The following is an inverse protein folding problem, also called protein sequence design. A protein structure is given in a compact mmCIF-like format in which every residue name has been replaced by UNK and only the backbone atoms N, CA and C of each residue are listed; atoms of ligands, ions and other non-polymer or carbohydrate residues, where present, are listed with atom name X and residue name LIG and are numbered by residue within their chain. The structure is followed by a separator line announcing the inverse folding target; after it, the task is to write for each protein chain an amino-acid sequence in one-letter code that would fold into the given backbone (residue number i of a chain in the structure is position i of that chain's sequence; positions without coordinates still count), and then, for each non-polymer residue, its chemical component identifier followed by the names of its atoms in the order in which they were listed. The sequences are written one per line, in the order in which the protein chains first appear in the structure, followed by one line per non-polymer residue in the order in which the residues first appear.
data_IF_742270772510
#
_entry.id   IF_742270772510
#
_cell.length_a   1.000
_cell.length_b   1.000
_cell.length_c   1.000
_cell.angle_alpha   90.00
_cell.angle_beta   90.00
_cell.angle_gamma   90.00
#
_symmetry.space_group_name_H-M   'P 1'
#
loop_
_entity.id
_entity.type
_entity.pdbx_description
1 polymer ?
#
# COMPACT_ATOMS: atom_id res chain seq x y z
N UNK A 1 5.90 18.14 4.81
CA UNK A 1 5.65 18.20 2.91
C UNK A 1 6.70 17.26 2.66
N UNK A 2 6.63 16.03 2.13
CA UNK A 2 7.57 14.92 1.48
C UNK A 2 7.62 15.20 0.19
N UNK A 3 8.56 16.26 -0.28
CA UNK A 3 8.79 16.08 -1.65
C UNK A 3 9.50 14.72 -2.56
N UNK A 4 8.19 14.05 -3.16
CA UNK A 4 8.91 13.12 -3.58
C UNK A 4 9.74 13.59 -5.04
N UNK A 5 11.17 13.88 -4.86
CA UNK A 5 12.11 13.78 -5.61
C UNK A 5 12.16 12.52 -6.62
N UNK A 6 11.31 12.67 -7.71
CA UNK A 6 12.18 11.78 -9.02
C UNK A 6 13.83 11.78 -8.95
N UNK A 7 14.09 10.92 -8.76
CA UNK A 7 15.32 10.80 -8.73
C UNK A 7 15.97 10.09 -10.29
N UNK A 8 16.41 10.88 -11.53
CA UNK A 8 16.85 10.32 -12.59
C UNK A 8 17.83 9.00 -12.98
N UNK A 9 18.54 9.29 -11.74
CA UNK A 9 19.91 8.62 -12.03
C UNK A 9 19.74 7.15 -11.42
N UNK A 10 19.23 6.51 -10.34
CA UNK A 10 19.30 4.93 -9.54
C UNK A 10 19.18 4.30 -10.45
N UNK A 11 20.34 3.04 -10.86
CA UNK A 11 19.43 2.25 -11.30
C UNK A 11 18.60 0.98 -11.42
N UNK A 12 17.42 0.97 -11.43
CA UNK A 12 16.49 0.30 -11.94
C UNK A 12 16.13 -0.96 -10.96
N UNK A 13 17.02 -1.46 -10.05
CA UNK A 13 17.09 -2.99 -9.72
C UNK A 13 16.03 -3.98 -9.60
N UNK A 14 15.07 -3.75 -10.51
CA UNK A 14 13.85 -4.43 -11.16
C UNK A 14 14.29 -5.25 -11.57
N UNK A 15 13.81 -7.21 -11.31
CA UNK A 15 14.46 -8.09 -11.76
C UNK A 15 13.53 -8.19 -12.91
N UNK A 16 12.38 -7.34 -13.60
CA UNK A 16 11.58 -7.17 -14.41
C UNK A 16 11.89 -6.45 -15.70
N UNK A 17 11.73 -6.72 -16.70
CA UNK A 17 12.14 -5.70 -17.51
C UNK A 17 11.16 -4.95 -17.86
N UNK A 18 10.14 -5.03 -17.91
CA UNK A 18 8.72 -3.85 -18.29
C UNK A 18 9.06 -2.78 -17.18
N UNK A 19 9.48 -3.20 -15.63
CA UNK A 19 9.66 -2.20 -15.15
C UNK A 19 11.00 -1.45 -15.41
N UNK A 20 11.75 -1.58 -16.44
CA UNK A 20 12.84 -0.85 -16.73
C UNK A 20 13.10 -0.73 -18.39
N UNK A 21 11.39 -0.74 -18.81
CA UNK A 21 11.45 0.21 -20.06
C UNK A 21 10.16 1.22 -19.64
N UNK A 22 9.69 1.51 -18.29
CA UNK A 22 8.21 2.58 -18.17
C UNK A 22 9.41 4.10 -18.73
N UNK A 23 8.37 4.73 -19.20
CA UNK A 23 9.41 5.92 -20.02
C UNK A 23 9.51 6.82 -18.34
N UNK A 24 9.81 7.75 -18.19
CA UNK A 24 10.04 9.14 -17.31
C UNK A 24 8.59 9.71 -17.16
N UNK A 25 8.00 9.57 -18.52
CA UNK A 25 6.49 10.80 -18.43
C UNK A 25 5.58 9.71 -18.22
N UNK A 26 5.97 7.56 -17.90
CA UNK A 26 4.70 6.69 -17.46
C UNK A 26 4.66 6.18 -16.15
N UNK A 27 5.70 6.61 -15.57
CA UNK A 27 5.57 6.61 -14.27
C UNK A 27 6.82 6.61 -13.28
N UNK A 28 6.87 6.82 -12.16
CA UNK A 28 7.46 7.10 -11.11
C UNK A 28 7.70 6.14 -10.15
N UNK A 29 9.14 5.95 -9.34
CA UNK A 29 9.77 5.39 -8.19
C UNK A 29 9.96 5.86 -6.72
N UNK A 30 9.23 5.22 -6.15
CA UNK A 30 9.36 4.86 -4.57
C UNK A 30 10.08 4.23 -4.16
N UNK A 31 11.28 4.79 -3.11
CA UNK A 31 11.86 4.34 -2.31
C UNK A 31 11.22 3.98 -0.84
N UNK A 32 11.23 2.62 -0.60
CA UNK A 32 10.73 1.92 0.29
C UNK A 32 11.68 1.44 1.28
N UNK A 33 11.28 1.53 2.87
CA UNK A 33 12.27 0.28 3.26
C UNK A 33 12.31 -0.70 2.61
N UNK A 34 11.29 -1.62 2.31
CA UNK A 34 11.76 -2.94 1.47
C UNK A 34 12.17 -2.83 0.25
N UNK A 35 12.60 -1.38 -0.40
CA UNK A 35 12.83 -1.65 -1.91
C UNK A 35 12.41 -0.79 -2.54
N UNK A 36 13.12 -0.34 -3.79
CA UNK A 36 12.57 0.36 -4.75
C UNK A 36 11.61 0.01 -5.44
N UNK A 37 10.31 0.23 -5.51
CA UNK A 37 9.17 0.18 -6.15
C UNK A 37 8.40 1.31 -7.31
N UNK A 38 8.53 0.62 -8.19
CA UNK A 38 7.88 1.67 -9.32
C UNK A 38 6.12 1.84 -9.81
N UNK A 39 5.92 3.12 -9.80
CA UNK A 39 4.39 2.66 -10.09
C UNK A 39 4.42 3.27 -11.09
N UNK A 40 3.13 2.36 -12.14
CA UNK A 40 2.86 3.11 -13.44
C UNK A 40 1.33 3.85 -13.30
N UNK A 41 1.74 5.66 -13.84
CA UNK A 41 0.29 6.63 -13.51
C UNK A 41 -0.69 6.35 -14.69
N UNK A 42 -0.66 5.01 -15.64
CA UNK A 42 -2.01 4.70 -16.18
C UNK A 42 -2.83 4.26 -15.53
N UNK A 43 -4.01 5.38 -15.92
CA UNK A 43 -5.47 4.97 -15.14
C UNK A 43 -4.97 5.79 -13.72
N UNK A 44 -4.24 6.30 -13.16
CA UNK A 44 -4.19 6.81 -11.89
C UNK A 44 -5.30 7.63 -11.19
N UNK A 45 -5.84 8.65 -12.17
CA UNK A 45 -7.04 9.42 -11.93
C UNK A 45 -8.31 8.70 -11.64
N UNK A 46 -8.65 7.76 -12.72
CA UNK A 46 -9.97 7.25 -13.05
C UNK A 46 -9.86 6.08 -11.95
N UNK A 47 -8.78 5.44 -11.24
CA UNK A 47 -8.65 4.72 -10.67
C UNK A 47 -9.21 5.46 -9.12
N UNK A 48 -8.95 6.60 -8.56
CA UNK A 48 -9.02 7.44 -8.03
C UNK A 48 -10.43 8.43 -7.80
N UNK A 49 -10.76 8.43 -9.20
CA UNK A 49 -11.75 8.97 -8.91
C UNK A 49 -13.53 7.62 -8.25
N UNK A 50 -13.61 8.01 -7.54
CA UNK A 50 -14.27 7.22 -6.41
C UNK A 50 -15.90 8.09 -6.21
N UNK A 51 -16.16 8.41 -7.33
CA UNK A 51 -17.37 9.35 -7.58
C UNK A 51 -18.43 8.41 -8.30
N UNK A 52 -19.07 7.88 -7.57
CA UNK A 52 -20.59 7.24 -7.99
C UNK A 52 -21.39 8.36 -9.33
N UNK A 53 -21.45 7.92 -9.93
CA UNK A 53 -22.14 8.78 -11.04
C UNK A 53 -23.64 9.06 -10.94
N UNK A 54 -23.57 10.65 -10.84
CA UNK A 54 -25.43 10.55 -10.75
C UNK A 54 -26.75 9.77 -10.85
N UNK A 55 -26.24 9.70 -12.45
CA UNK A 55 -27.90 8.69 -12.36
C UNK A 55 -27.62 7.21 -12.00
N UNK A 56 -26.20 6.69 -11.14
CA UNK A 56 -26.34 5.38 -10.77
C UNK A 56 -26.91 5.50 -9.76
N UNK A 57 -26.59 6.96 -9.02
CA UNK A 57 -27.56 6.96 -7.12
C UNK A 57 -28.80 7.00 -7.74
N UNK A 58 -29.20 7.99 -8.58
CA UNK A 58 -30.51 7.37 -8.33
C UNK A 58 -31.22 6.39 -8.99
N UNK A 59 -30.54 5.62 -9.97
CA UNK A 59 -31.38 3.84 -10.13
C UNK A 59 -30.90 3.67 -8.14
N UNK A 60 -30.12 3.56 -7.75
CA UNK A 60 -30.14 2.80 -6.57
C UNK A 60 -31.38 3.34 -5.43
N UNK A 61 -31.49 4.50 -5.82
CA UNK A 61 -32.58 5.31 -4.66
C UNK A 61 -33.91 4.52 -4.98
N UNK A 62 -33.90 4.39 -6.41
CA UNK A 62 -35.48 3.83 -7.21
C UNK A 62 -35.66 2.15 -7.05
N UNK A 63 -34.76 1.53 -6.28
CA UNK A 63 -34.51 -0.05 -6.08
C UNK A 63 -35.66 0.23 -5.54
N UNK A 64 -36.45 -1.35 -5.20
CA UNK A 64 -37.61 -2.19 -4.93
C UNK A 64 -37.15 -2.75 -3.54
N UNK A 65 -35.48 -2.91 -3.76
CA UNK A 65 -34.97 -4.10 -2.52
C UNK A 65 -34.71 -2.66 -1.35
N UNK A 66 -35.36 -2.73 -0.04
CA UNK A 66 -34.88 -2.23 0.74
C UNK A 66 -33.29 -1.82 1.61
N UNK A 67 -32.55 -3.50 1.63
CA UNK A 67 -31.28 -3.11 1.82
C UNK A 67 -30.64 -2.46 0.82
N UNK A 68 -30.76 -2.55 -0.12
CA UNK A 68 -29.97 -1.94 -1.66
C UNK A 68 -29.90 -0.30 -0.93
N UNK A 69 -31.47 0.26 -0.78
CA UNK A 69 -31.66 1.67 -0.49
C UNK A 69 -30.79 2.11 1.13
N UNK A 70 -30.71 1.00 1.99
CA UNK A 70 -30.24 1.76 3.21
C UNK A 70 -28.78 1.91 3.39
N UNK A 71 -28.05 0.99 2.27
CA UNK A 71 -26.69 0.78 2.14
C UNK A 71 -26.07 2.36 1.34
N UNK A 72 -27.08 3.01 0.69
CA UNK A 72 -26.71 4.38 0.08
C UNK A 72 -27.05 5.37 0.79
N UNK A 73 -28.32 5.33 1.24
CA UNK A 73 -29.04 6.35 1.89
C UNK A 73 -27.98 7.53 3.25
N UNK A 74 -27.33 6.23 3.82
CA UNK A 74 -26.22 6.98 4.75
C UNK A 74 -25.17 7.91 4.22
N UNK A 75 -24.94 7.58 2.95
CA UNK A 75 -24.01 8.58 2.43
C UNK A 75 -24.46 10.56 2.38
N UNK A 76 -25.44 10.23 2.74
CA UNK A 76 -26.70 11.78 2.11
C UNK A 76 -26.54 12.78 3.74
N UNK A 77 -26.09 12.05 4.76
CA UNK A 77 -25.96 12.73 6.13
C UNK A 77 -24.73 13.72 6.09
N UNK A 78 -23.79 13.40 5.81
CA UNK A 78 -23.10 14.43 5.52
C UNK A 78 -22.93 15.59 4.93
N UNK A 79 -24.21 16.32 5.22
CA UNK A 79 -24.05 17.85 4.81
C UNK A 79 -23.23 18.59 5.84
N UNK A 80 -21.96 18.58 5.98
CA UNK A 80 -21.45 19.54 6.29
C UNK A 80 -20.02 19.86 6.01
N UNK A 81 -19.64 20.90 5.87
CA UNK A 81 -18.49 20.87 5.40
C UNK A 81 -17.88 21.12 4.32
N UNK A 82 -18.11 22.01 3.49
CA UNK A 82 -17.21 22.57 2.79
C UNK A 82 -15.71 21.76 2.13
N UNK A 83 -15.84 21.36 0.93
CA UNK A 83 -14.85 20.61 -0.18
C UNK A 83 -13.42 21.26 -0.13
N UNK A 84 -12.95 20.67 1.29
CA UNK A 84 -11.74 21.33 1.68
C UNK A 84 -10.80 20.22 0.69
N UNK A 85 -10.61 20.69 -0.72
CA UNK A 85 -9.62 20.15 -2.02
C UNK A 85 -8.87 19.57 -1.26
N UNK A 86 -8.68 17.86 -1.42
CA UNK A 86 -7.18 17.27 -1.38
C UNK A 86 -6.91 16.48 0.23
N UNK A 87 -7.71 17.18 1.03
CA UNK A 87 -6.91 16.12 2.70
C UNK A 87 -7.42 15.16 2.84
N UNK A 88 -7.27 14.25 2.06
CA UNK A 88 -7.92 12.87 3.23
C UNK A 88 -7.66 12.90 4.61
N UNK A 89 -8.61 12.86 5.37
CA UNK A 89 -8.37 13.22 6.87
C UNK A 89 -8.38 11.23 6.93
N UNK A 90 -7.32 10.78 6.74
CA UNK A 90 -6.46 9.35 7.16
C UNK A 90 -6.08 9.70 8.30
N UNK A 91 -6.98 9.77 9.86
CA UNK A 91 -6.79 9.73 10.87
C UNK A 91 -5.74 8.36 11.17
N UNK A 92 -4.34 8.11 10.69
CA UNK A 92 -3.65 7.06 11.21
C UNK A 92 -3.77 6.24 12.64
N UNK A 93 -4.19 4.82 12.12
CA UNK A 93 -4.59 4.41 13.44
C UNK A 93 -2.73 4.20 14.57
N UNK A 94 -1.94 4.77 13.67
CA UNK A 94 -0.40 4.63 14.45
C UNK A 94 -0.52 5.26 15.48
N UNK A 95 -1.14 6.10 15.71
CA UNK A 95 -1.05 6.54 17.07
C UNK A 95 -1.93 5.87 18.40
N UNK A 96 -2.52 4.92 18.10
CA UNK A 96 -2.95 3.65 18.99
C UNK A 96 -2.04 2.71 19.12
N UNK A 97 -1.31 2.15 18.73
CA UNK A 97 -0.13 1.48 18.81
C UNK A 97 1.26 1.48 20.48
N UNK A 98 0.58 2.06 21.41
CA UNK A 98 1.63 1.64 22.55
C UNK A 98 1.67 0.41 23.28
N UNK A 99 2.60 -0.64 22.78
CA UNK A 99 2.75 -1.71 23.51
C UNK A 99 2.32 -2.83 22.67
N UNK A 100 2.24 -2.92 21.29
CA UNK A 100 2.24 -3.55 20.30
C UNK A 100 2.68 -5.04 19.78
N UNK A 101 1.91 -6.35 19.71
CA UNK A 101 2.92 -7.11 19.41
C UNK A 101 2.63 -7.42 18.01
N UNK A 102 4.19 -7.92 17.45
CA UNK A 102 4.22 -7.85 15.79
C UNK A 102 4.05 -9.62 15.35
N UNK A 103 2.85 -9.98 14.44
CA UNK A 103 2.86 -11.25 14.05
C UNK A 103 3.27 -11.08 12.95
N UNK A 104 4.37 -11.75 11.93
CA UNK A 104 4.90 -11.76 10.72
C UNK A 104 4.82 -13.55 10.22
N UNK A 105 3.87 -13.03 9.12
CA UNK A 105 3.49 -14.06 7.94
C UNK A 105 4.48 -14.17 7.20
N UNK A 106 4.97 -15.94 6.73
CA UNK A 106 6.01 -15.88 5.81
C UNK A 106 5.11 -17.11 4.56
N UNK A 107 4.74 -16.66 3.47
CA UNK A 107 4.90 -17.67 2.07
C UNK A 107 5.78 -18.66 1.87
N UNK A 108 5.78 -20.06 2.32
CA UNK A 108 7.24 -20.59 2.13
C UNK A 108 7.11 -21.01 0.85
N UNK A 109 6.20 -21.12 -0.44
CA UNK A 109 6.24 -21.32 -1.95
C UNK A 109 5.29 -20.70 -2.97
N UNK A 110 5.35 -19.95 -3.75
CA UNK A 110 4.21 -19.49 -4.73
C UNK A 110 3.18 -20.64 -5.10
N UNK A 111 3.48 -22.07 -5.28
CA UNK A 111 2.92 -22.75 -5.71
C UNK A 111 1.44 -23.04 -4.41
N UNK A 112 1.71 -22.62 -3.17
CA UNK A 112 0.51 -23.28 -2.06
C UNK A 112 0.72 -24.71 -1.82
N UNK A 113 1.72 -25.09 -1.90
CA UNK A 113 1.26 -26.63 -1.70
C UNK A 113 2.27 -26.87 -0.13
N UNK A 114 1.78 -27.61 0.73
CA UNK A 114 2.46 -28.04 1.99
C UNK A 114 4.10 -28.54 1.87
N UNK A 115 4.48 -28.51 2.93
CA UNK A 115 6.10 -28.45 3.34
C UNK A 115 7.04 -28.36 1.79
N UNK A 116 6.64 -27.64 1.21
CA UNK A 116 7.77 -27.05 0.29
C UNK A 116 8.03 -25.49 0.55
N UNK A 117 9.11 -25.41 0.63
CA UNK A 117 9.87 -24.06 1.05
C UNK A 117 11.03 -23.45 0.44
N UNK A 118 10.49 -22.56 -0.38
CA UNK A 118 11.51 -21.96 -1.15
C UNK A 118 12.51 -20.92 -0.96
N UNK A 119 13.94 -20.75 -0.24
CA UNK A 119 14.59 -20.65 0.14
C UNK A 119 14.82 -18.70 -0.17
N UNK A 120 14.87 -18.72 -1.16
CA UNK A 120 15.27 -17.77 -1.87
C UNK A 120 13.90 -16.75 -1.53
N UNK A 121 13.04 -16.64 -1.86
CA UNK A 121 10.91 -16.04 -1.67
C UNK A 121 11.11 -15.40 -0.05
N UNK A 122 11.49 -16.68 0.85
CA UNK A 122 11.24 -16.69 2.14
C UNK A 122 12.23 -15.77 2.70
N UNK A 123 13.64 -15.08 2.24
CA UNK A 123 14.18 -14.60 2.89
C UNK A 123 14.21 -12.99 2.17
N UNK A 124 13.81 -13.24 0.80
CA UNK A 124 13.69 -11.97 0.49
C UNK A 124 12.06 -11.26 0.93
N UNK A 125 11.30 -11.97 1.57
CA UNK A 125 10.19 -11.72 2.74
C UNK A 125 10.80 -11.38 3.95
N UNK A 126 11.62 -12.09 4.66
CA UNK A 126 12.22 -11.52 6.13
C UNK A 126 13.47 -10.41 5.90
N UNK A 127 13.84 -9.90 4.50
CA UNK A 127 14.45 -9.03 4.25
C UNK A 127 13.51 -7.63 4.32
N UNK A 128 12.33 -7.79 3.58
CA UNK A 128 11.52 -6.59 3.66
C UNK A 128 10.42 -6.36 4.60
N UNK A 129 10.42 -7.15 5.49
CA UNK A 129 9.38 -7.03 6.81
C UNK A 129 10.30 -6.68 8.13
N UNK A 130 11.46 -6.49 7.70
CA UNK A 130 12.55 -6.14 8.74
C UNK A 130 13.24 -7.09 9.56
N UNK A 131 12.84 -8.35 9.31
CA UNK A 131 12.95 -9.60 10.93
C UNK A 131 15.17 -9.53 10.56
N UNK A 132 15.46 -9.48 9.36
CA UNK A 132 16.77 -9.60 9.05
C UNK A 132 17.55 -7.99 9.92
N UNK A 133 17.14 -6.94 9.44
CA UNK A 133 17.28 -6.03 10.38
C UNK A 133 17.48 -5.74 11.84
N UNK A 134 16.28 -6.27 12.42
CA UNK A 134 15.96 -6.30 13.85
C UNK A 134 17.02 -7.58 14.32
N UNK A 135 17.37 -8.47 13.98
CA UNK A 135 17.93 -9.63 14.08
C UNK A 135 20.03 -8.62 14.26
N UNK A 136 20.12 -8.29 13.33
CA UNK A 136 21.35 -7.60 13.48
C UNK A 136 21.54 -6.70 14.43
N UNK A 137 20.74 -5.65 14.11
CA UNK A 137 20.75 -5.04 15.76
C UNK A 137 20.79 -5.28 17.02
N UNK A 138 19.79 -6.47 16.72
CA UNK A 138 19.83 -6.80 18.52
C UNK A 138 21.05 -7.86 18.42
N UNK A 139 22.06 -8.65 17.74
CA UNK A 139 22.91 -9.44 18.06
C UNK A 139 24.64 -8.36 18.20
N UNK A 140 24.23 -7.36 17.54
CA UNK A 140 25.24 -5.80 17.82
C UNK A 140 25.13 -5.00 19.25
N UNK A 141 24.19 -5.09 19.42
CA UNK A 141 23.94 -4.94 20.75
C UNK A 141 24.36 -5.46 21.99
N UNK A 142 23.99 -6.81 21.75
CA UNK A 142 24.78 -8.17 22.57
C UNK A 142 26.06 -8.14 22.55
N UNK A 143 27.04 -8.40 21.85
CA UNK A 143 27.96 -8.04 21.71
C UNK A 143 28.92 -6.91 21.89
N UNK A 144 28.03 -5.64 22.81
CA UNK A 144 28.98 -4.93 22.63
C UNK A 144 28.26 -4.37 24.74
N UNK A 145 28.09 -5.33 25.05
CA UNK A 145 27.40 -5.86 26.62
C UNK A 145 28.60 -6.58 27.21
N UNK A 146 29.19 -6.77 26.37
CA UNK A 146 30.85 -7.88 26.80
C UNK A 146 32.19 -7.32 26.25
#
# INVERSE_FOLDING_TARGET
MYSVKCVPQVPRKSKLQVHRNVRDDEGFIVRHFAGAVCYETTKFVEKNNDALHMSLECLVSESKDRFIRELFENSNNTKDSKQKAGKLSFISVGNKFKGSSFIRCIKPNLKMVSHQFEGAQILSQLQCSGQYIQCIVTLQTYSKMD
#
